data_IF_340092343791
#
_entry.id   IF_340092343791
#
_cell.length_a   1.000
_cell.length_b   1.000
_cell.length_c   1.000
_cell.angle_alpha   90.00
_cell.angle_beta   90.00
_cell.angle_gamma   90.00
#
_symmetry.space_group_name_H-M   'P 1'
#
loop_
_entity.id
_entity.type
_entity.pdbx_description
1 polymer ?
#
# COMPACT_ATOMS: atom_id res chain seq x y z
N UNK A 1 17.50 25.86 51.48
CA UNK A 1 18.49 26.85 51.00
C UNK A 1 17.71 27.19 49.76
N UNK A 2 17.05 27.86 49.37
CA UNK A 2 17.84 29.35 48.90
C UNK A 2 18.86 28.87 47.50
N UNK A 3 17.95 29.50 46.18
CA UNK A 3 18.40 30.89 45.49
C UNK A 3 19.16 30.75 44.62
N UNK A 4 19.18 31.17 43.43
CA UNK A 4 18.33 31.95 42.69
C UNK A 4 19.18 31.91 41.06
N UNK A 5 18.33 32.52 40.34
CA UNK A 5 18.41 32.79 38.84
C UNK A 5 19.51 34.21 38.81
N UNK A 6 20.51 34.00 37.84
CA UNK A 6 20.87 35.64 37.73
C UNK A 6 20.61 36.20 36.30
N UNK A 7 20.81 37.38 36.29
CA UNK A 7 19.51 38.25 35.11
C UNK A 7 20.81 38.74 33.81
N UNK A 8 19.47 39.58 33.63
CA UNK A 8 20.14 40.28 32.33
C UNK A 8 20.91 41.82 32.44
N UNK A 9 21.23 42.11 31.81
CA UNK A 9 21.40 43.70 30.89
C UNK A 9 20.89 43.97 29.70
N UNK A 10 19.57 44.23 29.23
CA UNK A 10 20.16 45.89 29.35
C UNK A 10 21.35 46.63 28.26
N UNK A 11 20.88 47.26 27.18
CA UNK A 11 20.00 48.62 27.05
C UNK A 11 20.19 49.46 25.62
N UNK A 12 19.52 49.84 25.11
CA UNK A 12 19.46 51.57 24.62
C UNK A 12 20.11 51.94 22.95
N UNK A 13 20.47 51.80 22.11
CA UNK A 13 19.99 53.02 21.48
C UNK A 13 19.87 53.01 20.02
N UNK A 14 19.15 54.22 19.34
CA UNK A 14 18.83 53.90 18.05
C UNK A 14 19.90 55.20 17.41
N UNK A 15 20.45 55.22 15.81
CA UNK A 15 20.98 55.97 15.21
C UNK A 15 19.99 55.71 13.95
N UNK A 16 18.63 56.91 13.77
CA UNK A 16 17.91 57.26 12.72
C UNK A 16 19.04 58.44 11.68
N UNK A 17 19.08 57.57 10.37
CA UNK A 17 19.88 58.70 9.52
C UNK A 17 18.88 58.99 8.40
N UNK A 18 18.06 59.74 7.92
CA UNK A 18 17.65 60.32 6.87
C UNK A 18 18.66 61.18 5.85
N UNK A 19 18.67 60.92 5.17
CA UNK A 19 19.29 61.75 3.38
C UNK A 19 18.07 61.69 2.65
N UNK A 20 17.78 62.82 2.49
CA UNK A 20 16.78 62.80 0.93
C UNK A 20 17.97 63.89 0.22
N UNK A 21 17.77 63.85 -0.68
CA UNK A 21 18.08 64.63 -2.73
C UNK A 21 17.19 64.19 -3.51
N UNK A 22 17.47 65.32 -4.73
CA UNK A 22 15.88 65.40 -5.24
C UNK A 22 15.67 65.38 -6.42
N UNK A 23 14.89 65.75 -6.99
CA UNK A 23 14.23 65.94 -8.67
C UNK A 23 13.46 64.42 -9.62
N UNK A 24 12.20 65.01 -9.74
CA UNK A 24 11.64 65.71 -10.44
C UNK A 24 11.64 65.24 -11.94
N UNK A 25 10.34 64.60 -12.38
CA UNK A 25 10.39 64.74 -13.99
C UNK A 25 8.66 63.68 -14.55
N UNK A 26 7.92 64.84 -14.45
CA UNK A 26 6.67 64.67 -15.16
C UNK A 26 6.50 63.72 -16.32
N UNK A 27 5.50 63.18 -16.17
CA UNK A 27 4.05 62.77 -17.38
C UNK A 27 2.87 61.53 -17.11
N UNK A 28 1.56 62.62 -17.06
CA UNK A 28 0.67 61.76 -17.08
C UNK A 28 0.12 61.40 -18.27
N UNK A 29 -0.68 60.17 -18.19
CA UNK A 29 -1.49 60.28 -19.16
C UNK A 29 -2.04 58.58 -18.64
N UNK A 30 -2.81 58.97 -17.90
CA UNK A 30 -4.05 58.16 -18.00
C UNK A 30 -5.50 57.72 -19.13
N UNK A 31 -6.47 56.79 -19.22
CA UNK A 31 -6.35 56.05 -18.30
C UNK A 31 -6.64 54.17 -19.05
N UNK A 32 -7.09 53.56 -18.49
CA UNK A 32 -7.97 52.27 -18.35
C UNK A 32 -7.94 51.70 -19.85
N UNK A 33 -7.32 50.43 -19.94
CA UNK A 33 -7.73 49.00 -20.81
C UNK A 33 -7.29 47.91 -20.47
N UNK A 34 -7.96 47.00 -20.63
CA UNK A 34 -7.91 45.24 -20.72
C UNK A 34 -7.66 45.06 -18.97
N UNK A 35 -8.73 45.05 -18.66
CA UNK A 35 -9.28 43.60 -17.45
C UNK A 35 -9.98 42.81 -18.74
N UNK A 36 -9.17 41.78 -18.98
CA UNK A 36 -9.87 40.10 -19.59
C UNK A 36 -8.93 39.24 -19.54
N UNK A 37 -9.76 38.11 -18.87
CA UNK A 37 -9.92 36.56 -18.91
C UNK A 37 -8.66 36.31 -18.29
N UNK A 38 -7.76 35.70 -16.90
CA UNK A 38 -7.61 34.72 -16.89
C UNK A 38 -8.11 34.41 -15.62
N UNK A 39 -9.49 34.87 -15.27
CA UNK A 39 -10.03 34.06 -14.06
C UNK A 39 -10.22 32.45 -14.83
N UNK A 40 -9.27 31.56 -13.87
CA UNK A 40 -9.75 29.83 -14.10
C UNK A 40 -10.70 30.20 -13.85
N UNK A 41 -11.98 29.45 -14.98
CA UNK A 41 -12.83 29.71 -15.53
C UNK A 41 -13.77 28.64 -14.14
N UNK A 42 -14.73 29.01 -13.42
CA UNK A 42 -15.52 28.01 -12.42
C UNK A 42 -15.76 27.05 -13.17
N UNK A 43 -14.96 25.71 -13.18
CA UNK A 43 -15.44 24.18 -13.92
C UNK A 43 -16.92 24.11 -13.72
N UNK A 44 -17.60 24.48 -15.11
CA UNK A 44 -18.65 24.28 -14.79
C UNK A 44 -19.67 23.18 -14.22
N UNK A 45 -20.47 23.41 -13.28
CA UNK A 45 -20.70 22.52 -12.16
C UNK A 45 -21.46 21.24 -12.48
N UNK A 46 -21.36 21.22 -14.95
CA UNK A 46 -21.38 19.81 -15.57
C UNK A 46 -20.14 18.90 -15.11
N UNK A 47 -19.16 19.91 -15.46
CA UNK A 47 -18.02 19.24 -15.86
C UNK A 47 -17.09 18.03 -14.42
N UNK A 48 -17.48 19.43 -13.45
CA UNK A 48 -17.12 19.00 -11.79
C UNK A 48 -17.91 17.79 -11.91
N UNK A 49 -19.24 17.74 -11.81
CA UNK A 49 -19.75 16.45 -11.39
C UNK A 49 -19.55 15.34 -12.33
N UNK A 50 -19.28 15.78 -13.36
CA UNK A 50 -18.85 14.37 -14.27
C UNK A 50 -17.67 13.82 -13.43
N UNK A 51 -16.82 14.73 -13.63
CA UNK A 51 -15.26 14.43 -13.38
C UNK A 51 -15.52 13.52 -11.79
N UNK A 52 -16.33 14.04 -10.87
CA UNK A 52 -16.74 13.31 -9.72
C UNK A 52 -17.05 11.77 -9.96
N UNK A 53 -18.53 11.73 -10.56
CA UNK A 53 -19.17 10.56 -11.35
C UNK A 53 -17.70 9.25 -11.75
N UNK A 54 -17.05 9.41 -12.72
CA UNK A 54 -15.86 8.74 -13.55
C UNK A 54 -15.01 8.20 -11.92
N UNK A 55 -14.32 9.51 -11.35
CA UNK A 55 -13.46 8.74 -10.18
C UNK A 55 -14.35 7.66 -9.10
N UNK A 56 -15.51 8.38 -9.12
CA UNK A 56 -16.19 7.01 -8.27
C UNK A 56 -16.86 5.51 -8.83
N UNK A 57 -17.08 5.86 -10.18
CA UNK A 57 -16.73 4.77 -10.71
C UNK A 57 -15.85 3.62 -10.55
N UNK A 58 -14.22 4.33 -11.01
CA UNK A 58 -12.69 3.61 -10.81
C UNK A 58 -12.71 3.24 -9.56
N UNK A 59 -13.33 3.87 -8.58
CA UNK A 59 -13.18 3.38 -6.68
C UNK A 59 -13.70 2.09 -6.76
N UNK A 60 -14.87 1.75 -7.37
CA UNK A 60 -16.00 1.00 -6.90
C UNK A 60 -15.27 -0.42 -8.38
N UNK A 61 -14.66 -0.14 -9.19
CA UNK A 61 -14.06 -1.14 -9.92
C UNK A 61 -13.04 -1.45 -9.09
N UNK A 62 -12.20 -0.77 -8.74
CA UNK A 62 -10.91 -1.39 -8.14
C UNK A 62 -11.09 -1.83 -6.86
N UNK A 63 -12.48 -1.75 -6.05
CA UNK A 63 -13.15 -2.20 -4.87
C UNK A 63 -13.93 -3.70 -5.07
N UNK A 64 -14.30 -4.12 -6.62
CA UNK A 64 -15.01 -4.84 -6.76
C UNK A 64 -13.75 -6.18 -7.57
N UNK A 65 -12.58 -5.48 -8.41
CA UNK A 65 -11.39 -6.14 -7.91
C UNK A 65 -10.67 -6.80 -7.24
N UNK A 66 -10.69 -5.96 -6.28
CA UNK A 66 -9.75 -6.26 -4.69
C UNK A 66 -10.70 -7.46 -4.52
N UNK A 67 -11.63 -7.68 -4.07
CA UNK A 67 -12.74 -8.67 -3.24
C UNK A 67 -12.35 -10.01 -4.40
N UNK A 68 -12.92 -9.56 -5.98
CA UNK A 68 -12.10 -11.22 -6.57
C UNK A 68 -11.09 -11.67 -6.70
N UNK A 69 -9.86 -10.89 -6.34
CA UNK A 69 -8.54 -11.12 -6.30
C UNK A 69 -8.42 -11.87 -4.92
N UNK A 70 -9.04 -11.29 -3.82
CA UNK A 70 -8.91 -11.96 -2.30
C UNK A 70 -10.28 -13.51 -2.54
N UNK A 71 -11.03 -13.10 -2.77
CA UNK A 71 -11.81 -14.53 -3.37
C UNK A 71 -11.30 -15.63 -3.93
N UNK A 72 -10.52 -15.39 -4.90
CA UNK A 72 -9.72 -16.73 -5.77
C UNK A 72 -8.86 -16.67 -4.81
N UNK A 73 -7.79 -15.78 -4.26
CA UNK A 73 -6.98 -16.13 -2.74
C UNK A 73 -7.57 -17.47 -1.79
N UNK A 74 -8.23 -16.87 -1.43
CA UNK A 74 -9.20 -17.96 -0.44
C UNK A 74 -9.84 -19.26 -1.38
N UNK A 75 -9.84 -19.20 -2.51
CA UNK A 75 -10.78 -20.43 -3.05
C UNK A 75 -9.54 -21.09 -3.03
N UNK A 76 -8.15 -20.77 -3.46
CA UNK A 76 -6.68 -21.17 -3.46
C UNK A 76 -6.22 -22.13 -2.44
N UNK A 77 -6.03 -20.86 -1.49
CA UNK A 77 -5.20 -21.20 -0.19
C UNK A 77 -5.90 -22.39 0.67
N UNK A 78 -7.10 -21.86 0.89
CA UNK A 78 -7.98 -22.32 1.95
C UNK A 78 -8.40 -23.74 1.70
N UNK A 79 -8.76 -24.07 0.46
CA UNK A 79 -8.75 -25.54 0.31
C UNK A 79 -7.27 -26.27 0.72
N UNK A 80 -6.12 -26.04 0.10
CA UNK A 80 -5.10 -26.43 -0.24
C UNK A 80 -4.64 -26.47 1.46
N UNK A 81 -4.75 -25.27 2.58
CA UNK A 81 -4.16 -25.40 3.70
C UNK A 81 -5.29 -26.89 4.46
N UNK A 82 -6.11 -26.79 3.54
CA UNK A 82 -7.42 -28.35 4.82
C UNK A 82 -6.68 -29.13 4.54
N UNK A 83 -6.51 -29.25 2.99
CA UNK A 83 -6.03 -30.58 2.34
C UNK A 83 -4.52 -31.18 3.05
N UNK A 84 -3.84 -30.22 2.74
CA UNK A 84 -2.33 -30.58 3.72
C UNK A 84 -1.94 -30.41 5.35
N UNK A 85 -3.22 -29.84 5.56
CA UNK A 85 -3.30 -30.43 7.19
C UNK A 85 -3.80 -32.04 7.48
N UNK A 86 -4.53 -32.40 6.97
CA UNK A 86 -5.19 -33.90 6.46
C UNK A 86 -4.53 -34.82 5.82
N UNK A 87 -3.67 -34.47 4.78
CA UNK A 87 -2.85 -35.06 3.74
C UNK A 87 -1.07 -34.29 3.99
N UNK A 88 -0.52 -34.27 5.20
CA UNK A 88 0.56 -33.32 5.02
C UNK A 88 1.51 -34.14 4.22
N UNK A 89 1.66 -35.72 3.90
CA UNK A 89 2.55 -36.61 3.20
C UNK A 89 2.41 -35.93 1.48
N UNK A 90 1.67 -35.19 0.80
CA UNK A 90 1.36 -34.93 -0.37
C UNK A 90 2.92 -33.88 -1.05
N UNK A 91 2.91 -33.25 0.27
CA UNK A 91 4.22 -32.12 0.40
C UNK A 91 5.55 -33.33 -0.63
N UNK A 92 5.43 -34.38 -0.35
CA UNK A 92 6.71 -35.60 -0.33
C UNK A 92 7.21 -35.71 -1.95
N UNK A 93 5.41 -35.68 -2.47
CA UNK A 93 5.39 -36.35 -3.92
C UNK A 93 5.34 -34.56 -4.60
N UNK A 94 5.04 -33.78 -4.17
CA UNK A 94 4.83 -32.05 -4.83
C UNK A 94 6.47 -31.27 -4.64
N UNK A 95 6.94 -31.67 -3.60
CA UNK A 95 8.18 -30.45 -3.74
C UNK A 95 9.44 -31.31 -2.63
N UNK A 96 9.34 -32.46 -2.82
CA UNK A 96 10.16 -33.88 -1.89
C UNK A 96 10.22 -33.76 -0.61
N UNK A 97 9.70 -32.56 0.08
CA UNK A 97 9.47 -32.16 1.49
C UNK A 97 8.60 -33.50 2.51
N UNK A 98 9.58 -34.29 3.19
CA UNK A 98 9.04 -35.13 4.19
C UNK A 98 9.31 -35.47 5.44
N UNK A 99 8.67 -35.55 6.38
CA UNK A 99 9.10 -35.35 8.12
C UNK A 99 9.54 -36.61 8.19
N UNK A 100 10.71 -36.62 8.43
CA UNK A 100 11.16 -37.95 9.64
C UNK A 100 10.57 -38.22 11.12
N UNK A 101 10.09 -37.67 11.29
CA UNK A 101 10.03 -37.28 12.98
C UNK A 101 7.93 -37.05 13.00
N UNK A 102 7.75 -37.63 14.41
CA UNK A 102 6.25 -36.83 14.58
C UNK A 102 6.03 -35.11 14.64
N UNK A 103 7.30 -34.32 15.27
CA UNK A 103 7.38 -33.24 15.24
C UNK A 103 7.26 -32.96 14.00
N UNK A 104 8.03 -33.32 13.39
CA UNK A 104 8.16 -32.77 11.78
C UNK A 104 6.53 -32.94 11.02
N UNK A 105 5.93 -33.63 11.39
CA UNK A 105 4.68 -33.84 10.45
C UNK A 105 3.85 -33.05 10.95
N UNK A 106 3.55 -32.56 12.88
CA UNK A 106 2.95 -31.75 13.45
C UNK A 106 3.35 -30.38 12.74
N UNK A 107 4.85 -30.00 12.34
CA UNK A 107 4.94 -28.88 11.37
C UNK A 107 4.70 -28.37 10.54
N UNK A 108 4.64 -29.71 9.82
CA UNK A 108 3.76 -29.52 8.45
C UNK A 108 2.51 -28.96 8.06
N UNK A 109 1.90 -29.49 9.48
CA UNK A 109 -0.02 -29.34 9.56
C UNK A 109 0.38 -28.60 9.70
N UNK A 110 0.67 -27.45 10.38
CA UNK A 110 0.83 -26.31 11.46
C UNK A 110 1.28 -25.30 10.24
N UNK A 111 2.29 -25.59 9.32
CA UNK A 111 2.55 -24.39 8.37
C UNK A 111 1.62 -24.55 6.96
N UNK A 112 1.97 -26.20 6.23
CA UNK A 112 1.33 -25.98 4.93
C UNK A 112 -0.27 -25.98 5.40
N UNK A 113 -0.54 -26.59 6.33
CA UNK A 113 -1.91 -26.47 7.00
C UNK A 113 -2.99 -25.75 7.33
N UNK A 114 -2.42 -25.54 8.67
CA UNK A 114 -3.26 -24.07 9.37
C UNK A 114 -2.54 -23.38 8.99
N UNK A 115 -1.87 -22.85 8.84
CA UNK A 115 -1.76 -21.32 8.49
C UNK A 115 -2.07 -20.69 6.99
N UNK A 116 -1.88 -22.01 6.01
CA UNK A 116 -2.26 -22.03 4.76
C UNK A 116 -3.92 -21.15 4.82
N UNK A 117 -4.54 -22.59 5.37
CA UNK A 117 -5.94 -22.15 5.59
C UNK A 117 -6.29 -21.26 6.51
N UNK A 118 -5.52 -20.48 7.26
CA UNK A 118 -5.86 -19.20 7.72
C UNK A 118 -5.87 -17.72 7.10
N UNK A 119 -4.91 -18.28 5.72
CA UNK A 119 -4.94 -16.70 5.05
C UNK A 119 -6.05 -17.26 4.22
N UNK A 120 -6.12 -18.30 3.19
CA UNK A 120 -6.75 -18.26 2.55
C UNK A 120 -8.46 -17.93 3.50
N UNK A 121 -8.89 -18.22 4.80
CA UNK A 121 -9.73 -18.04 5.38
C UNK A 121 -10.06 -16.18 5.81
N UNK A 122 -9.01 -15.62 5.77
CA UNK A 122 -8.48 -14.23 6.38
C UNK A 122 -9.48 -13.36 5.29
N UNK A 123 -8.97 -14.24 3.72
CA UNK A 123 -9.00 -13.20 2.46
C UNK A 123 -10.40 -13.72 2.09
N UNK A 124 -11.16 -14.76 2.54
CA UNK A 124 -12.40 -15.08 2.04
C UNK A 124 -13.34 -13.77 3.43
N UNK A 125 -12.75 -13.71 4.24
CA UNK A 125 -13.85 -12.52 5.35
C UNK A 125 -13.20 -11.63 4.73
N UNK A 126 -12.20 -11.17 4.17
CA UNK A 126 -11.79 -9.62 3.62
C UNK A 126 -12.88 -9.59 1.77
N UNK A 127 -13.08 -10.41 1.19
CA UNK A 127 -14.06 -10.73 0.03
C UNK A 127 -15.42 -10.53 0.40
N UNK A 128 -16.14 -10.78 1.78
CA UNK A 128 -17.70 -11.06 2.27
C UNK A 128 -17.68 -9.33 3.35
N UNK A 129 -16.58 -8.57 3.96
CA UNK A 129 -16.71 -7.37 4.59
C UNK A 129 -15.37 -6.70 3.68
N UNK A 130 -16.04 -5.27 3.35
CA UNK A 130 -15.65 -4.10 2.42
C UNK A 130 -14.13 -3.99 3.91
N UNK A 131 -14.38 -3.72 4.92
CA UNK A 131 -13.87 -3.30 6.05
C UNK A 131 -12.27 -4.03 6.12
N UNK A 132 -12.09 -5.21 5.71
CA UNK A 132 -11.25 -6.19 5.89
C UNK A 132 -10.27 -6.03 4.50
N UNK A 133 -10.69 -5.69 3.21
CA UNK A 133 -9.91 -5.19 1.99
C UNK A 133 -8.81 -5.19 2.08
N UNK A 134 -8.31 -3.66 2.76
CA UNK A 134 -7.12 -3.20 2.92
C UNK A 134 -6.50 -3.83 3.62
N UNK A 135 -6.35 -3.99 5.09
CA UNK A 135 -5.96 -5.05 5.86
C UNK A 135 -5.59 -6.19 5.01
N UNK A 136 -6.40 -7.19 4.26
CA UNK A 136 -6.26 -8.68 3.70
C UNK A 136 -4.85 -8.14 2.23
N UNK A 137 -5.39 -6.92 1.77
CA UNK A 137 -4.19 -6.78 0.72
C UNK A 137 -3.10 -6.40 1.30
N UNK A 138 -2.66 -5.45 1.93
CA UNK A 138 -1.50 -5.22 3.21
C UNK A 138 -1.21 -6.34 3.44
N UNK A 139 -1.64 -7.60 4.78
CA UNK A 139 -0.74 -8.78 4.58
C UNK A 139 -0.64 -9.58 3.71
N UNK A 140 -1.68 -9.95 2.41
CA UNK A 140 -1.09 -10.32 1.24
C UNK A 140 0.36 -9.93 0.45
N UNK A 141 0.57 -8.71 0.78
CA UNK A 141 1.38 -8.17 0.16
C UNK A 141 2.55 -8.63 0.87
N UNK A 142 2.98 -8.77 2.21
CA UNK A 142 3.99 -9.24 2.65
C UNK A 142 4.37 -10.66 3.01
N UNK A 143 2.98 -11.65 3.04
CA UNK A 143 3.44 -12.85 3.34
C UNK A 143 3.82 -13.52 1.71
N UNK A 144 3.44 -12.60 0.46
CA UNK A 144 3.70 -13.44 -0.55
C UNK A 144 5.15 -12.52 -1.08
N UNK A 145 5.10 -11.19 -1.01
CA UNK A 145 6.55 -10.84 -0.89
C UNK A 145 7.92 -11.49 -0.06
N UNK A 146 6.94 -12.17 1.14
CA UNK A 146 8.45 -12.94 1.83
C UNK A 146 8.43 -14.03 1.07
N UNK A 147 7.20 -14.58 1.14
CA UNK A 147 7.70 -15.88 0.11
C UNK A 147 8.32 -15.89 -1.17
N UNK A 148 8.43 -14.86 -1.78
CA UNK A 148 8.92 -14.59 -2.92
C UNK A 148 10.31 -14.41 -2.91
N UNK A 149 11.06 -13.69 -2.21
CA UNK A 149 12.52 -13.19 -1.95
C UNK A 149 12.66 -13.93 -1.29
N UNK A 150 12.31 -14.52 0.05
CA UNK A 150 12.83 -16.32 0.26
C UNK A 150 13.13 -17.20 -0.30
N UNK A 151 12.50 -17.47 -0.93
CA UNK A 151 12.17 -18.60 -1.71
C UNK A 151 13.66 -18.19 -3.39
N UNK A 152 13.19 -17.17 -4.01
CA UNK A 152 14.23 -16.94 -4.93
C UNK A 152 15.50 -16.56 -4.55
N UNK A 153 15.72 -16.02 -3.14
CA UNK A 153 17.30 -16.26 -2.57
C UNK A 153 17.83 -17.43 -2.57
N UNK A 154 16.90 -18.42 -1.91
CA UNK A 154 17.33 -19.96 -1.83
C UNK A 154 17.97 -20.76 -2.80
N UNK A 155 16.48 -20.48 -4.16
CA UNK A 155 16.85 -21.37 -5.41
C UNK A 155 18.47 -20.71 -5.83
N UNK A 156 18.39 -19.47 -5.72
CA UNK A 156 19.78 -19.12 -6.62
C UNK A 156 21.13 -19.32 -5.54
N UNK A 157 20.96 -19.38 -4.22
CA UNK A 157 22.40 -19.67 -3.53
C UNK A 157 22.10 -21.11 -3.53
N UNK A 158 20.98 -22.46 -3.60
CA UNK A 158 21.68 -23.40 -3.73
C UNK A 158 21.95 -24.10 -5.49
N UNK A 159 21.16 -23.02 -6.59
CA UNK A 159 21.76 -23.07 -8.11
C UNK A 159 20.75 -23.90 -8.97
N UNK A 160 19.23 -24.25 -8.10
CA UNK A 160 18.48 -25.29 -8.58
C UNK A 160 16.89 -24.13 -8.64
N UNK A 161 16.16 -24.60 -10.13
CA UNK A 161 14.86 -23.63 -10.21
C UNK A 161 14.17 -25.66 -10.63
N UNK A 162 13.65 -25.84 -9.92
CA UNK A 162 12.64 -27.17 -10.10
C UNK A 162 11.25 -26.72 -10.67
N UNK A 163 10.61 -27.22 -11.56
CA UNK A 163 9.38 -26.91 -12.49
C UNK A 163 8.50 -26.32 -11.30
N UNK A 164 8.50 -26.65 -9.81
CA UNK A 164 7.69 -26.54 -8.68
C UNK A 164 8.02 -25.03 -8.14
N UNK A 165 8.97 -25.07 -7.90
CA UNK A 165 10.04 -23.07 -7.82
C UNK A 165 9.65 -22.77 -8.84
N UNK A 166 9.51 -22.84 -10.18
CA UNK A 166 9.12 -21.61 -10.56
C UNK A 166 7.85 -21.12 -10.45
N UNK A 167 7.28 -22.34 -10.69
CA UNK A 167 5.74 -22.08 -10.90
C UNK A 167 5.11 -21.09 -9.63
N UNK A 168 5.51 -21.92 -8.19
CA UNK A 168 5.63 -20.94 -7.25
C UNK A 168 5.78 -19.43 -6.88
N UNK A 169 7.24 -18.91 -7.36
CA UNK A 169 7.48 -17.97 -7.89
C UNK A 169 6.60 -16.92 -8.62
N UNK A 170 6.35 -18.05 -9.64
CA UNK A 170 5.69 -17.07 -10.87
C UNK A 170 4.06 -16.64 -9.67
N UNK A 171 3.57 -17.39 -8.96
CA UNK A 171 2.30 -17.29 -7.83
C UNK A 171 2.23 -16.18 -7.13
N UNK A 172 3.46 -16.33 -6.48
CA UNK A 172 3.95 -15.22 -5.31
C UNK A 172 4.55 -13.76 -5.81
N UNK A 173 5.15 -13.85 -6.93
CA UNK A 173 5.26 -12.56 -7.64
C UNK A 173 4.25 -11.73 -7.95
N UNK A 174 3.10 -12.78 -8.48
CA UNK A 174 2.13 -12.43 -9.59
C UNK A 174 1.00 -11.50 -8.65
N UNK A 175 0.68 -12.51 -7.70
CA UNK A 175 -0.24 -11.93 -6.24
C UNK A 175 0.32 -11.00 -5.72
N UNK A 176 1.45 -10.80 -5.26
CA UNK A 176 2.35 -9.58 -4.77
C UNK A 176 2.07 -8.43 -5.46
N UNK A 177 2.30 -8.77 -6.71
CA UNK A 177 2.54 -7.83 -7.68
C UNK A 177 0.59 -6.62 -8.01
N UNK A 178 -0.52 -8.11 -8.03
CA UNK A 178 -1.46 -7.51 -7.98
C UNK A 178 -2.30 -7.43 -6.68
N UNK A 179 -1.52 -7.35 -5.68
CA UNK A 179 -2.27 -7.06 -4.48
C UNK A 179 -1.51 -5.87 -4.26
N UNK A 180 -0.59 -5.28 -4.91
CA UNK A 180 0.33 -3.80 -4.64
C UNK A 180 -0.49 -3.27 -5.40
N UNK A 181 -1.00 -3.46 -6.86
CA UNK A 181 -1.35 -2.73 -7.66
C UNK A 181 -2.94 -2.08 -7.03
N UNK A 182 -3.96 -3.40 -6.36
CA UNK A 182 -5.11 -3.22 -5.90
C UNK A 182 -4.79 -2.45 -4.84
N UNK A 183 -3.96 -2.40 -4.24
CA UNK A 183 -3.82 -1.48 -2.66
C UNK A 183 -3.81 0.28 -2.90
N UNK A 184 -3.07 0.30 -4.08
CA UNK A 184 -3.33 1.72 -4.59
C UNK A 184 -4.15 2.16 -4.96
N UNK A 185 -5.07 1.76 -6.09
CA UNK A 185 -5.87 2.00 -6.19
C UNK A 185 -6.85 1.97 -5.07
N UNK A 186 -6.83 1.16 -4.42
CA UNK A 186 -7.86 0.67 -3.35
C UNK A 186 -8.13 2.11 -2.20
N UNK A 187 -7.23 3.32 -2.25
CA UNK A 187 -7.04 4.24 -1.38
C UNK A 187 -7.92 5.33 -1.37
N UNK A 188 -9.40 5.23 -0.40
CA UNK A 188 -9.80 6.20 -0.09
C UNK A 188 -9.15 7.10 1.05
N UNK A 189 -9.52 8.26 1.07
CA UNK A 189 -8.30 8.90 2.13
C UNK A 189 -8.15 8.43 3.53
N UNK A 190 -6.69 9.15 4.06
CA UNK A 190 -6.70 8.24 5.40
C UNK A 190 -7.19 8.55 6.24
N UNK A 191 -7.35 7.71 7.18
CA UNK A 191 -8.24 8.11 8.72
C UNK A 191 -6.56 8.33 9.35
N UNK A 192 -6.07 9.78 9.11
CA UNK A 192 -5.05 10.41 10.23
C UNK A 192 -5.66 11.88 10.20
#
# INVERSE_FOLDING_TARGET
>A
MRAAPLPGGSAVRATRRDGGGPEVGSRGIGPTRAAHAARSSPGSPTLLRGQLRASVAGDREVCMAARIFLALTALVWLPYGIFCFFQPNYLAGAAGVTATTATGTIELRAMYGGLQAGIGAFALAAALRPRLVSPALVAGCFLFAGLAITRLFAAISIGELTSYTIFALGLEWGSTALAVWLLRGHSSPAIA
#
